data_IF_841788000995
#
_entry.id   IF_841788000995
#
_cell.length_a   1.000
_cell.length_b   1.000
_cell.length_c   1.000
_cell.angle_alpha   90.00
_cell.angle_beta   90.00
_cell.angle_gamma   90.00
#
_symmetry.space_group_name_H-M   'P 1'
#
loop_
_entity.id
_entity.type
_entity.pdbx_description
1 polymer ?
#
# COMPACT_ATOMS: atom_id res chain seq x y z
N UNK A 1 16.40 16.93 -9.40
CA UNK A 1 15.65 16.12 -10.28
C UNK A 1 14.42 16.24 -9.55
N UNK A 2 13.55 16.07 -9.48
CA UNK A 2 12.14 16.15 -8.83
C UNK A 2 11.44 14.42 -9.22
N UNK A 3 11.23 13.63 -8.09
CA UNK A 3 10.83 12.13 -8.19
C UNK A 3 9.40 12.35 -7.40
N UNK A 4 8.26 12.12 -8.29
CA UNK A 4 7.01 11.63 -7.92
C UNK A 4 6.40 10.65 -7.78
N UNK A 5 6.26 10.23 -6.49
CA UNK A 5 5.99 9.08 -5.94
C UNK A 5 4.30 9.02 -6.08
N UNK A 6 3.76 7.52 -6.42
CA UNK A 6 2.02 7.63 -6.14
C UNK A 6 1.75 6.57 -5.23
N UNK A 7 1.02 7.03 -4.67
CA UNK A 7 0.49 5.81 -3.46
C UNK A 7 -1.29 5.99 -2.95
N UNK A 8 -1.96 5.20 -2.75
CA UNK A 8 -3.14 5.86 -1.89
C UNK A 8 -3.42 6.73 -1.05
N UNK A 9 -4.73 7.09 -0.68
CA UNK A 9 -5.03 7.90 -0.06
C UNK A 9 -5.15 7.63 1.68
N UNK A 10 -5.03 6.41 1.71
CA UNK A 10 -5.30 5.64 3.41
C UNK A 10 -3.90 6.07 3.95
N UNK A 11 -4.40 5.85 5.59
CA UNK A 11 -3.03 6.55 5.96
C UNK A 11 -1.81 6.01 6.17
N UNK A 12 -2.33 4.38 5.86
CA UNK A 12 -1.17 3.89 5.72
C UNK A 12 0.10 3.54 4.68
N UNK A 13 -0.76 4.00 3.33
CA UNK A 13 -0.60 4.05 2.25
C UNK A 13 0.21 5.22 2.38
N UNK A 14 -0.40 6.61 3.05
CA UNK A 14 0.68 7.69 3.19
C UNK A 14 1.83 7.49 4.11
N UNK A 15 2.11 6.46 4.78
CA UNK A 15 3.14 6.37 6.04
C UNK A 15 4.23 5.44 5.01
N UNK A 16 3.80 4.62 4.49
CA UNK A 16 4.62 3.78 3.49
C UNK A 16 4.88 4.27 2.20
N UNK A 17 4.57 5.45 1.78
CA UNK A 17 5.24 6.09 0.79
C UNK A 17 6.15 7.09 1.60
N UNK A 18 5.87 8.23 3.07
CA UNK A 18 6.71 8.25 3.28
C UNK A 18 7.85 7.73 4.10
N UNK A 19 8.18 6.63 4.18
CA UNK A 19 9.46 5.50 4.91
C UNK A 19 9.89 6.05 3.34
N UNK A 20 9.46 5.67 2.45
CA UNK A 20 10.30 5.58 0.89
C UNK A 20 10.78 6.42 0.69
N UNK A 21 10.12 7.78 0.61
CA UNK A 21 10.84 9.11 0.49
C UNK A 21 11.66 9.14 1.71
N UNK A 22 11.88 9.02 2.52
CA UNK A 22 12.55 9.16 3.81
C UNK A 22 14.14 8.48 3.34
N UNK A 23 13.90 7.34 3.12
CA UNK A 23 15.32 5.86 2.40
C UNK A 23 15.30 6.38 1.33
N UNK A 24 14.57 7.52 0.06
CA UNK A 24 15.02 8.30 -1.04
C UNK A 24 16.36 9.44 -0.27
N UNK A 25 15.61 10.06 0.82
CA UNK A 25 16.27 11.65 0.67
C UNK A 25 17.39 10.98 1.80
N UNK A 26 17.52 9.89 2.64
CA UNK A 26 19.22 9.45 3.15
C UNK A 26 20.44 9.12 2.04
N UNK A 27 19.54 8.43 0.89
CA UNK A 27 20.52 7.82 0.21
C UNK A 27 21.12 9.11 -0.91
N UNK A 28 19.88 9.93 -1.14
CA UNK A 28 20.16 10.99 -2.30
C UNK A 28 19.79 12.24 -1.82
N UNK A 29 20.39 12.75 -1.22
CA UNK A 29 19.80 14.26 -0.05
C UNK A 29 19.35 15.32 -1.31
N UNK A 30 19.99 15.84 -2.52
CA UNK A 30 19.83 15.92 -3.14
C UNK A 30 18.34 16.16 -3.94
N UNK A 31 17.61 15.06 -3.84
CA UNK A 31 16.14 14.84 -4.79
C UNK A 31 15.62 15.95 -4.00
N UNK A 32 14.37 16.12 -4.69
CA UNK A 32 12.56 16.96 -4.57
C UNK A 32 11.91 15.82 -4.94
N UNK A 33 11.37 15.58 -3.64
CA UNK A 33 10.19 14.07 -3.63
C UNK A 33 9.10 14.66 -3.41
N UNK A 34 7.72 14.43 -3.79
CA UNK A 34 6.36 14.65 -4.12
C UNK A 34 5.40 13.56 -3.99
N UNK A 35 4.78 13.83 -2.97
CA UNK A 35 3.94 12.41 -3.03
C UNK A 35 2.66 12.85 -3.49
N UNK A 36 2.01 11.81 -4.45
CA UNK A 36 0.88 12.39 -4.90
C UNK A 36 -0.12 10.95 -4.77
N UNK A 37 -1.55 11.75 -4.01
CA UNK A 37 -2.37 10.49 -3.35
C UNK A 37 -3.67 10.06 -4.76
N UNK A 38 -3.78 8.73 -5.17
CA UNK A 38 -5.15 8.61 -5.74
C UNK A 38 -5.80 9.07 -5.29
N UNK A 39 -7.12 9.46 -6.26
CA UNK A 39 -8.47 10.17 -5.99
C UNK A 39 -9.45 8.81 -5.66
N UNK A 40 -9.46 8.95 -4.38
CA UNK A 40 -10.05 7.63 -3.94
C UNK A 40 -11.25 7.20 -4.22
N UNK A 41 -11.92 7.46 -5.57
CA UNK A 41 -13.54 6.97 -5.64
C UNK A 41 -13.98 6.04 -5.19
N UNK A 42 -13.16 4.71 -4.34
CA UNK A 42 -13.24 3.23 -3.94
C UNK A 42 -12.78 3.17 -2.31
N UNK A 43 -12.51 4.36 -1.88
CA UNK A 43 -11.87 4.28 -0.45
C UNK A 43 -12.98 3.44 0.28
N UNK A 44 -14.10 3.20 -0.05
CA UNK A 44 -15.19 2.35 1.28
C UNK A 44 -15.93 1.01 0.29
N UNK A 45 -15.30 1.14 -0.71
CA UNK A 45 -15.51 -0.17 -1.67
C UNK A 45 -15.48 -1.53 -1.01
N UNK A 46 -16.24 -2.21 -0.54
CA UNK A 46 -16.13 -3.56 -0.01
C UNK A 46 -15.63 -4.74 -1.02
N UNK A 47 -14.11 -4.93 -0.77
CA UNK A 47 -13.29 -5.55 -1.44
C UNK A 47 -13.60 -7.08 -1.83
N UNK A 48 -14.41 -7.43 -0.79
CA UNK A 48 -15.53 -8.78 -1.39
C UNK A 48 -16.41 -8.98 -2.10
N UNK A 49 -17.27 -7.31 -2.65
CA UNK A 49 -18.23 -6.70 -3.28
C UNK A 49 -17.77 -6.16 -4.75
N UNK A 50 -16.16 -6.26 -5.28
CA UNK A 50 -15.69 -5.41 -6.37
C UNK A 50 -15.23 -6.81 -7.60
N UNK A 51 -14.98 -7.76 -6.72
CA UNK A 51 -14.72 -8.94 -7.36
C UNK A 51 -13.32 -9.01 -8.56
N UNK A 52 -12.27 -7.51 -8.02
CA UNK A 52 -10.94 -7.49 -8.56
C UNK A 52 -10.23 -6.87 -7.61
N UNK A 53 -9.44 -7.90 -7.42
CA UNK A 53 -7.58 -8.00 -6.42
C UNK A 53 -7.46 -6.94 -7.42
N UNK A 54 -7.40 -6.26 -8.41
CA UNK A 54 -6.49 -5.17 -8.82
C UNK A 54 -7.25 -3.51 -9.43
N UNK A 55 -8.01 -3.71 -8.85
CA UNK A 55 -8.78 -1.99 -8.78
C UNK A 55 -8.07 -0.92 -7.90
N UNK A 56 -7.34 -1.56 -6.85
CA UNK A 56 -6.41 -0.28 -6.06
C UNK A 56 -4.87 0.19 -6.97
N UNK A 57 -4.76 -1.02 -7.71
CA UNK A 57 -3.41 -0.54 -8.65
C UNK A 57 -3.79 -0.53 -10.11
N UNK A 58 -4.44 -0.35 -10.51
CA UNK A 58 -4.92 0.25 -11.86
C UNK A 58 -4.85 1.69 -11.63
N UNK A 59 -5.33 2.51 -11.07
CA UNK A 59 -4.82 3.66 -10.88
C UNK A 59 -3.54 4.06 -10.94
N UNK A 60 -2.82 3.61 -10.18
CA UNK A 60 -1.28 3.44 -9.58
C UNK A 60 -0.62 3.81 -11.27
N UNK A 61 -0.84 2.15 -11.85
CA UNK A 61 -0.39 1.90 -13.53
C UNK A 61 -0.45 2.71 -13.73
N UNK A 62 -1.88 3.24 -14.29
CA UNK A 62 -2.42 4.42 -15.14
C UNK A 62 -1.62 5.29 -15.04
N UNK A 63 -1.45 5.98 -13.65
CA UNK A 63 -0.28 7.00 -13.42
C UNK A 63 0.69 7.09 -13.68
N UNK A 64 1.30 5.61 -13.99
CA UNK A 64 2.89 5.07 -14.27
C UNK A 64 2.57 5.41 -15.66
N UNK A 65 2.06 4.85 -16.18
CA UNK A 65 1.81 4.58 -17.81
C UNK A 65 1.66 5.89 -18.95
N UNK A 66 1.30 6.75 -18.02
CA UNK A 66 0.90 8.33 -18.64
C UNK A 66 2.26 9.50 -18.13
N UNK A 67 2.99 8.64 -17.26
CA UNK A 67 4.03 9.76 -16.84
C UNK A 67 3.75 10.90 -15.74
N UNK A 68 2.45 10.64 -14.95
CA UNK A 68 1.94 11.37 -14.24
C UNK A 68 2.35 11.58 -12.69
N UNK A 69 3.32 9.83 -12.55
CA UNK A 69 3.85 10.12 -11.53
C UNK A 69 4.86 8.75 -11.97
N UNK A 70 6.19 9.30 -11.22
CA UNK A 70 7.75 7.96 -11.35
C UNK A 70 7.83 6.74 -10.87
N UNK A 71 7.42 6.62 -9.84
CA UNK A 71 7.07 5.36 -8.98
C UNK A 71 5.93 5.20 -7.84
N UNK A 72 5.19 3.77 -7.59
CA UNK A 72 4.16 3.62 -7.43
C UNK A 72 4.72 3.20 -5.60
N UNK A 73 4.15 3.14 -5.12
CA UNK A 73 4.35 2.69 -3.37
C UNK A 73 3.16 1.85 -3.02
N UNK A 74 3.43 0.65 -2.46
CA UNK A 74 2.34 -0.25 -1.96
C UNK A 74 2.70 -1.78 -1.14
N UNK A 75 1.64 -1.60 -0.35
CA UNK A 75 1.81 -3.18 0.27
C UNK A 75 2.06 -4.16 -0.63
N UNK A 76 2.78 -4.85 -0.84
CA UNK A 76 3.27 -5.86 -1.28
C UNK A 76 1.64 -7.29 -1.71
N UNK A 77 1.40 -7.27 -0.71
CA UNK A 77 -0.23 -8.26 -0.70
C UNK A 77 -1.00 -8.00 -1.48
N UNK A 78 -1.19 -6.92 -1.69
CA UNK A 78 -2.58 -5.94 -2.65
C UNK A 78 -1.53 -6.00 -4.03
N UNK A 79 -0.66 -6.23 -4.35
CA UNK A 79 -0.25 -6.46 -6.37
C UNK A 79 -0.35 -7.95 -6.71
N UNK A 80 -1.71 -7.76 -7.30
CA UNK A 80 -2.13 -8.96 -8.04
C UNK A 80 -1.00 -9.25 -8.67
N UNK A 81 -0.58 -11.01 -8.79
CA UNK A 81 0.06 -11.93 -9.26
C UNK A 81 0.50 -11.62 -10.72
N UNK A 82 -0.50 -11.21 -11.80
CA UNK A 82 -0.24 -9.96 -13.00
C UNK A 82 -0.77 -8.96 -12.91
N UNK A 83 0.26 -7.95 -13.26
CA UNK A 83 0.34 -6.63 -13.30
C UNK A 83 0.36 -6.16 -14.56
N UNK A 84 0.94 -4.54 -15.28
CA UNK A 84 0.95 -4.30 -16.51
C UNK A 84 2.63 -5.23 -16.88
N UNK A 85 2.44 -6.15 -17.98
CA UNK A 85 3.71 -5.82 -18.57
C UNK A 85 4.78 -5.37 -18.79
N UNK A 86 4.28 -3.78 -18.85
CA UNK A 86 4.90 -2.32 -19.01
C UNK A 86 5.70 -2.22 -18.15
N UNK A 87 5.23 -2.14 -16.81
CA UNK A 87 5.54 -2.30 -15.52
C UNK A 87 6.00 -2.93 -14.74
N UNK A 88 7.55 -2.90 -13.86
CA UNK A 88 7.95 -3.66 -12.80
C UNK A 88 8.27 -3.08 -11.54
N UNK A 89 8.42 -3.99 -10.60
CA UNK A 89 8.52 -4.06 -9.38
C UNK A 89 10.01 -4.24 -8.87
N UNK A 90 10.99 -3.11 -9.25
CA UNK A 90 12.18 -3.51 -9.09
C UNK A 90 12.80 -2.98 -7.77
N UNK A 91 11.93 -3.07 -6.72
CA UNK A 91 13.03 -2.83 -5.68
C UNK A 91 11.37 -3.31 -4.45
N UNK A 92 12.05 -3.94 -3.13
CA UNK A 92 11.08 -4.17 -2.11
C UNK A 92 11.88 -3.59 -0.86
N UNK A 93 11.13 -2.92 0.23
CA UNK A 93 12.42 -2.29 1.69
C UNK A 93 12.16 -3.95 2.00
N UNK A 94 12.77 -3.89 3.35
CA UNK A 94 13.02 -4.56 4.45
C UNK A 94 11.73 -5.04 4.98
N UNK A 95 11.58 -5.95 4.75
CA UNK A 95 10.26 -7.11 5.23
C UNK A 95 9.73 -6.62 6.89
N UNK A 96 8.77 -6.08 7.44
CA UNK A 96 8.27 -5.64 8.52
C UNK A 96 8.41 -7.04 8.83
N UNK A 97 7.17 -6.90 10.32
CA UNK A 97 6.61 -8.50 10.98
C UNK A 97 5.77 -9.30 9.67
N UNK A 98 5.21 -10.10 9.40
CA UNK A 98 4.75 -10.98 8.77
C UNK A 98 3.25 -11.38 9.31
N UNK A 99 3.76 -11.54 10.89
CA UNK A 99 2.37 -12.15 11.65
C UNK A 99 1.24 -11.30 11.48
N UNK A 100 0.06 -12.10 11.57
CA UNK A 100 -1.22 -10.96 11.75
C UNK A 100 -1.13 -11.38 14.00
N UNK A 101 -1.72 -10.30 14.06
CA UNK A 101 -2.30 -9.76 15.26
C UNK A 101 -3.52 -9.99 16.25
N UNK A 102 -3.73 -10.50 17.21
CA UNK A 102 -4.72 -10.42 17.74
C UNK A 102 -4.97 -9.15 18.25
N UNK A 103 -6.38 -8.34 18.20
CA UNK A 103 -6.76 -7.52 18.63
C UNK A 103 -7.82 -7.37 19.51
N UNK A 104 -7.95 -7.66 20.79
CA UNK A 104 -8.48 -7.83 21.61
C UNK A 104 -8.63 -6.66 22.85
N UNK A 105 -9.97 -6.23 23.64
CA UNK A 105 -9.99 -5.72 24.66
C UNK A 105 -9.86 -6.40 25.82
N UNK A 106 -10.34 -7.44 25.83
CA UNK A 106 -10.99 -8.76 26.56
C UNK A 106 -10.26 -9.86 27.00
N UNK A 107 -9.31 -10.44 25.69
CA UNK A 107 -8.24 -11.16 25.76
C UNK A 107 -7.07 -11.67 25.37
N UNK A 108 -5.98 -12.18 26.46
CA UNK A 108 -4.96 -11.61 25.85
C UNK A 108 -4.46 -12.80 24.33
N UNK A 109 -4.89 -13.66 24.51
CA UNK A 109 -4.58 -14.73 23.25
C UNK A 109 -5.86 -15.37 22.75
N UNK A 110 -5.36 -16.65 21.65
CA UNK A 110 -6.81 -17.05 20.72
C UNK A 110 -7.40 -18.08 21.84
N UNK A 111 -6.66 -18.82 22.72
CA UNK A 111 -6.62 -19.79 23.39
C UNK A 111 -8.01 -19.09 24.63
N UNK A 112 -7.49 -17.58 25.12
CA UNK A 112 -8.64 -17.05 25.93
C UNK A 112 -10.32 -17.00 25.68
N UNK A 113 -10.00 -17.20 24.18
CA UNK A 113 -11.14 -16.68 23.22
C UNK A 113 -12.70 -17.32 23.78
N UNK A 114 -13.69 -17.40 24.42
CA UNK A 114 -14.59 -17.78 24.61
C UNK A 114 -15.17 -19.12 23.43
N UNK A 115 -15.50 -20.34 23.55
CA UNK A 115 -15.97 -20.89 22.82
C UNK A 115 -17.49 -20.72 22.04
N UNK A 116 -18.12 -19.85 22.72
CA UNK A 116 -19.32 -19.56 21.55
C UNK A 116 -19.42 -17.91 22.05
N UNK A 117 -19.95 -17.10 20.75
CA UNK A 117 -20.05 -15.69 20.87
C UNK A 117 -20.90 -15.50 22.25
N UNK A 118 -20.94 -14.53 22.89
CA UNK A 118 -22.39 -13.95 24.29
C UNK A 118 -23.07 -13.25 22.81
N UNK A 119 -24.16 -13.53 23.13
CA UNK A 119 -25.49 -13.26 22.59
C UNK A 119 -25.51 -11.71 23.05
#
# INVERSE_FOLDING_TARGET
>A
MTIKIGTRVSSLAVAQALEVKLKLLDNFPSLSIKIKTSGDKYAHANLAEIGGKGLFIKEIENALLIDSIDIGVHSLKDVPAFYSTDLTIPCTLKRSSPYDVLISSKYNNLQSLPLKMPQ
#
